data_IF_200406320156
#
_entry.id   IF_200406320156
#
_cell.length_a   1.000
_cell.length_b   1.000
_cell.length_c   1.000
_cell.angle_alpha   90.00
_cell.angle_beta   90.00
_cell.angle_gamma   90.00
#
_symmetry.space_group_name_H-M   'P 1'
#
loop_
_entity.id
_entity.type
_entity.pdbx_description
1 polymer ?
#
# COMPACT_ATOMS: atom_id res chain seq x y z
N UNK A 1 7.93 20.29 -8.61
CA UNK A 1 9.18 19.58 -9.56
C UNK A 1 10.47 18.70 -9.07
N UNK A 2 10.27 18.29 -7.98
CA UNK A 2 11.52 17.89 -7.85
C UNK A 2 11.27 16.30 -7.73
N UNK A 3 9.91 15.48 -7.80
CA UNK A 3 9.42 14.56 -7.87
C UNK A 3 9.62 13.46 -8.95
N UNK A 4 8.92 14.06 -10.14
CA UNK A 4 9.42 12.98 -11.29
C UNK A 4 10.60 13.03 -11.34
N UNK A 5 11.90 13.39 -10.96
CA UNK A 5 13.11 12.63 -11.22
C UNK A 5 13.31 11.47 -10.34
N UNK A 6 13.16 11.48 -9.41
CA UNK A 6 12.90 10.22 -7.90
C UNK A 6 12.31 9.09 -8.40
N UNK A 7 11.41 9.28 -9.18
CA UNK A 7 10.63 7.67 -9.54
C UNK A 7 11.41 7.33 -10.60
N UNK A 8 11.83 8.13 -11.95
CA UNK A 8 12.78 7.38 -12.63
C UNK A 8 14.10 7.07 -12.33
N UNK A 9 14.78 7.43 -11.21
CA UNK A 9 16.06 7.00 -10.91
C UNK A 9 15.32 5.91 -9.78
N UNK A 10 14.34 5.32 -9.11
CA UNK A 10 13.59 4.25 -8.45
C UNK A 10 13.63 3.55 -9.71
N UNK A 11 12.96 3.20 -10.45
CA UNK A 11 12.91 2.45 -11.57
C UNK A 11 14.31 1.94 -11.74
N UNK A 12 15.48 2.87 -12.42
CA UNK A 12 16.28 2.40 -13.35
C UNK A 12 17.22 1.79 -11.75
N UNK A 13 17.28 2.14 -10.24
CA UNK A 13 17.95 1.94 -9.92
C UNK A 13 17.15 0.51 -8.95
N UNK A 14 16.68 -0.25 -9.41
CA UNK A 14 15.48 -0.50 -8.94
C UNK A 14 16.27 -1.83 -10.27
N UNK A 15 15.97 -1.62 -11.38
CA UNK A 15 16.33 -2.21 -12.74
C UNK A 15 17.71 -2.59 -12.57
N UNK A 16 18.68 -1.85 -12.24
CA UNK A 16 19.95 -1.86 -11.90
C UNK A 16 20.63 -2.39 -10.78
N UNK A 17 19.86 -2.91 -9.68
CA UNK A 17 20.66 -3.60 -8.69
C UNK A 17 19.76 -5.18 -8.72
N UNK A 18 19.04 -5.10 -9.54
CA UNK A 18 18.36 -6.46 -9.69
C UNK A 18 19.51 -7.10 -10.46
N UNK A 19 19.95 -7.00 -11.57
CA UNK A 19 20.97 -7.43 -12.05
C UNK A 19 22.45 -7.74 -11.02
N UNK A 20 22.23 -6.91 -9.97
CA UNK A 20 23.25 -7.31 -8.90
C UNK A 20 23.69 -8.16 -7.41
N UNK A 21 22.10 -8.09 -7.06
CA UNK A 21 21.36 -8.72 -5.72
C UNK A 21 20.79 -10.33 -6.30
N UNK A 22 21.69 -11.47 -5.37
CA UNK A 22 21.03 -12.39 -5.60
C UNK A 22 19.53 -12.57 -5.35
N UNK A 23 18.80 -13.06 -6.08
CA UNK A 23 17.26 -13.53 -5.27
C UNK A 23 17.07 -15.13 -5.08
N UNK A 24 17.82 -15.23 -3.13
CA UNK A 24 17.26 -16.14 -3.15
C UNK A 24 15.84 -16.55 -2.99
N UNK A 25 15.65 -17.63 -4.10
CA UNK A 25 14.19 -18.89 -3.95
C UNK A 25 13.80 -18.98 -2.88
N UNK A 26 13.03 -17.86 -1.73
CA UNK A 26 12.02 -17.89 -0.57
C UNK A 26 10.68 -18.30 -0.79
N UNK A 27 10.01 -18.53 0.24
CA UNK A 27 8.30 -18.04 0.23
C UNK A 27 8.25 -17.25 0.34
N UNK A 28 7.74 -16.86 -0.77
CA UNK A 28 6.89 -15.52 -1.31
C UNK A 28 6.27 -15.63 -0.26
N UNK A 29 5.77 -13.80 -0.37
CA UNK A 29 4.54 -13.44 0.68
C UNK A 29 3.08 -14.36 -0.05
N UNK A 30 2.64 -14.59 1.13
CA UNK A 30 1.03 -15.34 0.41
C UNK A 30 0.30 -14.09 0.71
N UNK A 31 -0.36 -13.87 0.22
CA UNK A 31 -1.90 -13.03 0.52
C UNK A 31 -2.76 -13.64 0.70
N UNK A 32 -4.04 -13.39 1.36
CA UNK A 32 -5.02 -13.79 1.51
C UNK A 32 -5.81 -14.42 0.05
N UNK A 33 -6.71 -15.53 -0.26
CA UNK A 33 -7.28 -15.80 -1.11
C UNK A 33 -8.90 -15.48 -0.40
N UNK A 34 -8.85 -13.89 -0.83
CA UNK A 34 -10.24 -13.02 -0.54
C UNK A 34 -9.86 -12.58 -1.59
N UNK A 35 -11.53 -12.19 -2.59
CA UNK A 35 -11.18 -11.22 -4.28
C UNK A 35 -11.26 -9.87 -2.81
N UNK A 36 -10.93 -9.17 -3.72
CA UNK A 36 -10.97 -7.43 -3.30
C UNK A 36 -11.00 -6.93 -4.42
N UNK A 37 -12.51 -6.15 -4.73
CA UNK A 37 -12.86 -5.47 -6.20
C UNK A 37 -11.75 -3.68 -5.69
N UNK A 38 -11.82 -3.29 -6.95
CA UNK A 38 -10.81 -2.23 -6.80
C UNK A 38 -12.03 -0.87 -7.69
N UNK A 39 -12.82 -0.06 -7.15
CA UNK A 39 -13.92 0.83 -7.76
C UNK A 39 -13.22 2.33 -7.77
N UNK A 40 -14.05 3.20 -8.46
CA UNK A 40 -13.54 4.82 -7.90
C UNK A 40 -14.74 5.24 -7.24
N UNK A 41 -16.09 4.08 -6.93
CA UNK A 41 -17.32 4.50 -6.29
C UNK A 41 -16.75 4.27 -4.50
N UNK A 42 -16.66 2.86 -4.39
CA UNK A 42 -15.84 2.69 -3.22
C UNK A 42 -14.69 3.57 -2.30
N UNK A 43 -13.83 4.15 -3.34
CA UNK A 43 -13.04 5.25 -2.87
C UNK A 43 -13.58 6.57 -2.68
N UNK A 44 -14.31 6.95 -3.23
CA UNK A 44 -15.41 8.01 -2.51
C UNK A 44 -15.79 7.99 -1.36
N UNK A 45 -16.74 6.46 -1.52
CA UNK A 45 -17.45 6.01 -0.22
C UNK A 45 -16.36 5.86 1.09
N UNK A 46 -15.07 5.96 1.40
CA UNK A 46 -14.47 5.32 2.54
C UNK A 46 -13.77 6.70 2.46
N UNK A 47 -13.89 7.53 1.12
CA UNK A 47 -13.32 9.51 1.99
C UNK A 47 -14.60 9.71 2.84
N UNK A 48 -15.86 9.50 2.35
CA UNK A 48 -17.12 10.35 2.97
C UNK A 48 -17.03 9.62 4.41
N UNK A 49 -17.01 8.29 4.31
CA UNK A 49 -16.75 7.63 5.66
C UNK A 49 -15.95 8.01 6.84
N UNK A 50 -15.05 8.46 6.29
CA UNK A 50 -13.62 8.93 7.06
C UNK A 50 -14.24 10.38 7.35
N UNK A 51 -14.90 11.37 6.68
CA UNK A 51 -15.52 12.69 7.20
C UNK A 51 -16.37 12.88 8.18
N UNK A 52 -16.98 12.07 7.60
CA UNK A 52 -18.30 11.65 8.56
C UNK A 52 -18.25 10.40 9.78
N UNK A 53 -17.12 9.87 9.91
CA UNK A 53 -17.02 8.71 11.04
C UNK A 53 -15.86 9.24 11.85
N UNK A 54 -15.26 10.37 11.15
CA UNK A 54 -14.35 11.79 12.20
C UNK A 54 -15.10 11.84 12.90
N UNK A 55 -16.21 12.84 12.60
CA UNK A 55 -17.29 13.71 13.38
C UNK A 55 -18.11 12.51 14.54
N UNK A 56 -17.99 11.40 13.88
CA UNK A 56 -19.14 10.96 14.73
C UNK A 56 -18.32 9.25 15.71
N UNK A 57 -16.97 10.41 15.96
CA UNK A 57 -16.03 9.53 16.94
C UNK A 57 -15.36 8.12 16.25
N UNK A 58 -15.44 7.56 14.96
CA UNK A 58 -14.73 6.61 14.37
C UNK A 58 -14.95 5.69 12.91
N UNK A 59 -14.59 5.12 12.18
CA UNK A 59 -14.71 5.05 10.90
C UNK A 59 -14.74 3.22 11.02
N UNK A 60 -15.06 2.37 10.33
CA UNK A 60 -14.53 0.92 9.97
C UNK A 60 -14.59 0.86 8.02
N UNK A 61 -13.74 0.59 7.78
CA UNK A 61 -13.14 0.18 6.37
C UNK A 61 -13.08 -1.12 6.28
N UNK A 62 -14.12 -1.56 5.05
CA UNK A 62 -13.70 -2.94 4.70
C UNK A 62 -12.25 -2.42 3.82
N UNK A 63 -12.21 -3.90 3.54
CA UNK A 63 -11.00 -4.06 2.31
C UNK A 63 -11.22 -3.72 1.19
N UNK A 64 -12.44 -3.76 0.35
CA UNK A 64 -12.96 -2.94 -0.77
C UNK A 64 -12.85 -1.54 -0.57
N UNK A 65 -13.33 -0.90 0.41
CA UNK A 65 -13.00 0.70 0.70
C UNK A 65 -11.73 1.08 0.81
N UNK A 66 -11.15 0.45 1.45
CA UNK A 66 -9.23 0.82 1.96
C UNK A 66 -8.51 0.32 0.85
N UNK A 67 -8.33 -0.57 0.14
CA UNK A 67 -8.34 -0.75 -1.18
C UNK A 67 -8.30 -0.17 -2.36
N UNK A 68 -9.37 0.63 -2.64
CA UNK A 68 -9.82 1.17 -3.79
C UNK A 68 -9.32 2.78 -3.20
N UNK A 69 -9.56 3.23 -1.71
CA UNK A 69 -9.03 4.71 -1.70
C UNK A 69 -7.09 4.59 -1.93
N UNK A 70 -6.90 3.49 -1.15
CA UNK A 70 -5.19 3.35 -1.59
C UNK A 70 -4.65 3.45 -2.65
N UNK A 71 -5.81 3.00 -3.78
CA UNK A 71 -5.61 2.70 -4.99
C UNK A 71 -5.30 4.48 -5.58
N UNK A 72 -6.64 5.27 -5.42
CA UNK A 72 -7.08 6.04 -6.30
C UNK A 72 -6.11 7.14 -5.79
N UNK A 73 -5.62 7.41 -4.35
CA UNK A 73 -4.74 7.92 -3.70
C UNK A 73 -3.29 7.63 -4.25
N UNK A 74 -2.63 6.60 -4.56
CA UNK A 74 -1.55 6.34 -5.11
C UNK A 74 -1.40 7.19 -6.77
N UNK A 75 -2.50 6.94 -7.07
CA UNK A 75 -3.11 7.33 -9.11
C UNK A 75 -2.82 8.99 -8.85
N UNK A 76 -3.55 9.01 -8.05
CA UNK A 76 -3.57 11.05 -7.80
C UNK A 76 -2.28 11.10 -7.55
N UNK A 77 -1.11 10.49 -6.90
CA UNK A 77 -0.19 10.91 -6.49
C UNK A 77 1.30 10.94 -6.98
N UNK A 78 1.18 9.47 -8.50
CA UNK A 78 1.81 9.06 -9.54
C UNK A 78 2.31 9.55 -10.99
N UNK A 79 1.62 10.13 -11.09
CA UNK A 79 1.30 11.00 -12.30
C UNK A 79 1.41 10.28 -13.25
N UNK A 80 1.59 10.99 -15.04
CA UNK A 80 1.56 10.00 -16.02
C UNK A 80 2.38 9.16 -15.81
N UNK A 81 3.27 8.58 -15.20
CA UNK A 81 4.81 7.71 -15.88
C UNK A 81 4.20 6.31 -14.82
N UNK A 82 2.97 6.86 -13.54
CA UNK A 82 2.38 5.80 -12.79
C UNK A 82 2.68 3.99 -13.10
N UNK A 83 3.96 3.21 -12.22
CA UNK A 83 3.82 1.87 -12.59
C UNK A 83 3.15 0.99 -12.19
N UNK A 84 2.33 1.55 -11.31
CA UNK A 84 1.05 0.76 -10.39
C UNK A 84 -0.18 0.93 -10.98
N UNK A 85 -0.99 -0.33 -11.08
CA UNK A 85 -2.16 -0.25 -11.82
C UNK A 85 -3.21 0.21 -10.62
N UNK A 86 -2.97 -1.21 -9.47
CA UNK A 86 -4.50 -0.76 -8.19
C UNK A 86 -3.00 -1.36 -7.15
N UNK A 87 -4.18 -1.27 -5.91
CA UNK A 87 -3.49 -1.89 -5.20
C UNK A 87 -4.46 -2.92 -4.20
N UNK A 88 -4.50 -4.04 -3.45
CA UNK A 88 -5.02 -4.46 -2.66
C UNK A 88 -4.76 -4.54 -1.33
N UNK A 89 -5.52 -4.77 -0.82
CA UNK A 89 -5.03 -4.99 0.73
C UNK A 89 -6.15 -5.51 1.60
N UNK A 90 -5.50 -6.68 2.45
CA UNK A 90 -6.36 -7.56 3.22
C UNK A 90 -5.36 -7.60 4.89
N UNK A 91 -7.02 -7.31 6.03
CA UNK A 91 -6.41 -6.90 7.12
C UNK A 91 -6.56 -8.38 7.60
N UNK A 92 -5.72 -8.70 8.84
CA UNK A 92 -5.95 -9.76 9.65
C UNK A 92 -5.49 -8.79 10.98
N UNK A 93 -5.26 -9.73 12.18
CA UNK A 93 -5.22 -9.51 13.39
C UNK A 93 -3.53 -8.90 13.52
N UNK A 94 -3.65 -7.12 13.71
CA UNK A 94 -2.37 -6.52 13.71
C UNK A 94 -1.51 -6.82 12.46
N UNK A 95 -1.70 -7.28 11.18
CA UNK A 95 -1.67 -7.18 10.11
C UNK A 95 -2.11 -7.18 8.41
N UNK A 96 -1.24 -6.16 8.02
CA UNK A 96 -1.90 -6.53 6.49
C UNK A 96 -1.06 -6.90 5.55
N UNK A 97 -1.87 -7.33 4.83
CA UNK A 97 -1.11 -7.81 3.18
C UNK A 97 -1.72 -6.34 2.43
N UNK A 98 -0.58 -6.53 1.37
CA UNK A 98 -0.76 -5.89 0.40
C UNK A 98 -0.13 -6.49 -0.75
N UNK A 99 -1.21 -6.02 -2.09
CA UNK A 99 -0.52 -6.52 -3.66
C UNK A 99 -0.72 -5.67 -4.28
N UNK A 100 0.45 -5.47 -4.76
CA UNK A 100 0.65 -3.95 -6.04
C UNK A 100 0.77 -4.23 -7.22
N UNK A 101 -0.31 -4.47 -7.81
CA UNK A 101 -0.13 -4.64 -9.31
C UNK A 101 0.02 -3.35 -9.90
N UNK A 102 1.23 -4.16 -11.04
CA UNK A 102 2.42 -3.21 -11.71
C UNK A 102 1.56 -3.32 -13.25
N UNK A 103 2.24 -2.32 -14.07
CA UNK A 103 1.96 -2.09 -15.27
C UNK A 103 3.17 -3.45 -15.63
N UNK A 104 2.75 -3.53 -17.02
CA UNK A 104 3.78 -4.89 -17.68
C UNK A 104 5.40 -4.00 -18.33
N UNK A 105 6.37 -4.45 -18.04
CA UNK A 105 7.52 -4.20 -18.04
C UNK A 105 7.66 -3.81 -17.14
N UNK A 106 7.48 -3.31 -16.24
CA UNK A 106 7.75 -2.47 -14.64
C UNK A 106 8.86 -3.58 -13.98
N UNK A 107 8.40 -4.84 -13.95
CA UNK A 107 9.43 -5.61 -13.38
C UNK A 107 9.58 -6.66 -14.97
N UNK A 108 11.00 -7.25 -14.71
CA UNK A 108 11.04 -8.89 -15.29
C UNK A 108 10.54 -9.62 -15.32
N UNK A 109 10.09 -9.97 -16.77
CA UNK A 109 8.78 -11.23 -16.48
C UNK A 109 9.06 -12.18 -15.86
N UNK A 110 10.29 -12.46 -15.77
CA UNK A 110 10.70 -14.33 -14.83
C UNK A 110 9.65 -13.57 -13.45
N UNK A 111 9.54 -12.53 -12.96
CA UNK A 111 9.27 -12.04 -11.88
C UNK A 111 7.37 -11.65 -11.22
N UNK A 112 6.70 -11.40 -12.60
CA UNK A 112 4.94 -10.90 -12.77
C UNK A 112 5.52 -9.74 -12.72
N UNK A 113 3.93 -9.58 -12.40
CA UNK A 113 3.32 -8.14 -12.70
C UNK A 113 3.19 -7.19 -10.86
N UNK A 114 3.15 -8.57 -10.04
CA UNK A 114 2.58 -8.09 -9.08
C UNK A 114 4.03 -8.17 -7.65
N UNK A 115 3.57 -7.14 -6.52
CA UNK A 115 4.61 -7.35 -5.60
C UNK A 115 3.57 -7.51 -4.10
N UNK A 116 3.75 -9.18 -3.55
CA UNK A 116 3.53 -8.97 -2.44
C UNK A 116 3.88 -8.24 -1.34
N UNK A 117 3.37 -7.79 0.27
CA UNK A 117 3.90 -7.21 0.90
C UNK A 117 2.77 -7.50 1.99
N UNK A 118 4.08 -7.53 3.11
CA UNK A 118 3.27 -7.88 4.55
C UNK A 118 3.73 -6.86 5.45
N UNK A 119 2.80 -6.03 6.19
CA UNK A 119 3.31 -5.44 7.05
C UNK A 119 2.54 -5.14 8.55
N UNK A 120 2.46 -3.56 8.92
CA UNK A 120 1.34 -3.09 10.42
C UNK A 120 0.68 -1.79 9.47
N UNK A 121 -0.20 -1.90 10.41
CA UNK A 121 -0.91 -0.23 10.07
C UNK A 121 -0.19 0.48 11.53
N UNK A 122 -0.61 1.83 11.24
CA UNK A 122 -0.33 2.67 12.64
C UNK A 122 -0.92 4.21 12.37
N UNK A 123 -0.66 4.85 13.34
CA UNK A 123 -0.86 6.09 13.08
C UNK A 123 0.27 6.83 13.41
N UNK A 124 0.92 7.73 12.60
CA UNK A 124 2.15 8.91 12.63
C UNK A 124 1.47 10.04 12.39
N UNK A 125 2.11 11.36 13.32
CA UNK A 125 1.52 12.52 12.74
C UNK A 125 0.26 12.81 12.41
N UNK A 126 -0.89 11.80 12.58
CA UNK A 126 -2.16 11.76 12.40
C UNK A 126 -2.51 11.80 10.98
N UNK A 127 -1.81 10.30 10.64
CA UNK A 127 -1.89 9.44 9.54
C UNK A 127 -1.72 8.40 9.63
N UNK A 128 -2.56 7.64 8.69
CA UNK A 128 -2.91 6.23 8.43
C UNK A 128 -0.51 6.19 8.21
N UNK A 129 -0.28 5.25 8.60
CA UNK A 129 1.16 4.98 8.11
C UNK A 129 1.47 3.12 8.04
N UNK A 130 1.26 2.90 6.96
CA UNK A 130 2.19 1.25 6.92
C UNK A 130 3.39 1.61 6.84
N UNK A 131 3.76 0.42 7.75
CA UNK A 131 5.13 -0.58 7.78
C UNK A 131 5.19 -1.61 7.61
N UNK A 132 6.24 -1.62 5.66
CA UNK A 132 6.36 -2.92 5.29
C UNK A 132 7.53 -3.46 5.70
N UNK A 133 7.13 -4.50 6.56
CA UNK A 133 8.13 -5.55 7.17
C UNK A 133 9.09 -6.84 6.33
N UNK A 134 8.18 -7.37 4.83
CA UNK A 134 8.75 -8.16 4.24
C UNK A 134 7.92 -8.03 2.73
N UNK A 135 8.40 -8.29 1.47
CA UNK A 135 8.07 -7.88 0.51
C UNK A 135 8.62 -9.52 -0.43
N UNK A 136 7.79 -9.74 -1.64
CA UNK A 136 8.36 -10.36 -2.46
C UNK A 136 7.60 -10.08 -4.20
N UNK A 137 8.32 -10.24 -5.15
CA UNK A 137 7.65 -10.73 -6.73
C UNK A 137 7.90 -12.20 -7.17
N UNK A 138 6.34 -12.91 -6.86
CA UNK A 138 6.29 -13.86 -7.42
C UNK A 138 7.08 -14.51 -6.03
N UNK A 139 7.68 -15.76 -6.76
CA UNK A 139 8.37 -16.65 -5.82
C UNK A 139 10.07 -15.77 -4.99
N UNK A 140 10.11 -15.05 -5.30
CA UNK A 140 11.12 -13.78 -5.14
C UNK A 140 11.22 -13.22 -3.81
N UNK A 141 11.88 -13.84 -2.93
CA UNK A 141 11.92 -12.45 -1.44
C UNK A 141 12.24 -11.23 -1.90
N UNK A 142 11.72 -9.82 -1.66
CA UNK A 142 12.90 -8.89 -1.98
C UNK A 142 13.54 -8.33 -1.07
N UNK A 143 14.93 -7.92 -0.57
CA UNK A 143 15.55 -7.81 0.32
C UNK A 143 14.96 -6.41 1.00
N UNK A 144 15.49 -6.27 2.47
CA UNK A 144 15.23 -4.88 3.44
C UNK A 144 15.35 -3.39 2.93
N UNK A 145 16.87 -3.97 1.96
CA UNK A 145 16.94 -2.22 1.40
C UNK A 145 16.20 -1.59 0.35
N UNK A 146 15.20 -2.99 -0.08
CA UNK A 146 14.50 -2.74 -1.09
C UNK A 146 13.01 -2.13 -0.62
N UNK A 147 12.77 -2.20 0.72
CA UNK A 147 11.39 -1.90 1.37
C UNK A 147 11.36 -0.49 1.78
N UNK A 148 12.74 0.18 1.73
CA UNK A 148 12.41 1.88 2.98
C UNK A 148 11.58 2.45 1.33
N UNK A 149 12.01 2.30 0.06
CA UNK A 149 11.39 3.09 -1.04
C UNK A 149 9.92 2.70 -1.56
N UNK A 150 9.61 1.81 -0.69
CA UNK A 150 7.75 1.00 -1.08
C UNK A 150 6.83 1.86 -0.05
N UNK A 151 7.93 2.15 1.29
CA UNK A 151 7.18 2.13 2.67
C UNK A 151 6.94 4.12 2.50
N UNK A 152 8.26 4.48 2.05
CA UNK A 152 8.41 5.94 1.74
C UNK A 152 6.92 6.59 0.28
N UNK A 153 6.82 5.38 -0.38
CA UNK A 153 5.71 5.58 -1.53
C UNK A 153 4.07 5.54 -0.86
N UNK A 154 3.88 4.49 -0.17
CA UNK A 154 3.23 4.10 0.13
C UNK A 154 2.56 5.54 1.76
N UNK A 155 3.37 5.28 2.28
CA UNK A 155 3.20 6.73 3.56
C UNK A 155 2.82 8.07 2.45
N UNK A 156 3.48 8.59 1.77
CA UNK A 156 3.60 9.93 0.38
C UNK A 156 1.93 9.66 0.03
N UNK A 157 1.57 7.93 -0.20
CA UNK A 157 -0.13 8.21 -0.61
C UNK A 157 -1.20 8.80 0.50
N UNK A 158 -0.70 8.03 1.56
CA UNK A 158 -1.31 8.18 2.67
C UNK A 158 -1.54 9.44 3.75
N UNK A 159 -0.13 10.19 3.25
CA UNK A 159 0.23 11.58 4.17
C UNK A 159 -1.10 12.62 3.15
N UNK A 160 -1.67 12.31 2.29
CA UNK A 160 -2.31 13.44 2.22
C UNK A 160 -3.95 12.71 2.74
N UNK A 161 -3.63 11.70 3.26
CA UNK A 161 -5.16 11.25 4.07
C UNK A 161 -5.19 11.87 5.42
N UNK A 162 -5.17 13.20 5.78
CA UNK A 162 -5.30 13.93 6.80
C UNK A 162 -6.24 13.48 7.94
N UNK A 163 -6.44 12.62 9.11
CA UNK A 163 -6.95 12.60 9.64
C UNK A 163 -7.27 13.61 10.68
N UNK A 164 -8.39 14.21 11.24
CA UNK A 164 -8.57 15.72 11.78
C UNK A 164 -8.20 15.77 13.39
N UNK A 165 -8.14 14.50 13.56
CA UNK A 165 -7.93 14.20 15.25
C UNK A 165 -7.19 13.05 15.41
N UNK A 166 -6.82 13.26 16.88
CA UNK A 166 -5.79 11.99 17.18
C UNK A 166 -6.93 10.44 16.96
N UNK A 167 -6.44 9.32 16.92
CA UNK A 167 -7.45 8.10 16.33
C UNK A 167 -6.38 7.15 16.25
N UNK A 168 -6.58 6.16 17.43
CA UNK A 168 -6.56 4.55 17.56
C UNK A 168 -6.46 3.91 16.25
N UNK A 169 -6.15 2.97 15.88
CA UNK A 169 -6.12 2.07 14.50
C UNK A 169 -6.23 0.65 15.26
N UNK A 170 -7.25 0.04 14.70
CA UNK A 170 -7.28 -1.62 15.18
C UNK A 170 -7.54 -2.39 13.70
N UNK A 171 -6.99 -3.50 13.56
CA UNK A 171 -7.25 -4.78 12.24
C UNK A 171 -7.67 -6.16 12.73
N UNK A 172 -9.22 -5.63 12.66
CA UNK A 172 -9.80 -7.24 12.53
C UNK A 172 -9.56 -7.77 10.83
N UNK A 173 -9.75 -9.02 10.95
CA UNK A 173 -10.17 -10.01 9.63
C UNK A 173 -10.64 -9.61 8.92
N UNK A 174 -10.94 -8.25 7.66
CA UNK A 174 -11.94 -8.15 6.64
C UNK A 174 -11.56 -6.52 7.30
N UNK A 175 -11.22 -5.58 8.27
CA UNK A 175 -11.90 -4.76 8.56
C UNK A 175 -10.79 -3.78 9.32
N UNK A 176 -10.43 -2.57 8.68
CA UNK A 176 -9.64 -1.10 9.23
C UNK A 176 -10.74 -0.75 10.21
N UNK A 177 -10.28 -0.61 11.66
CA UNK A 177 -11.19 0.20 12.57
C UNK A 177 -10.00 1.46 12.52
N UNK A 178 -10.74 2.92 12.49
CA UNK A 178 -9.95 3.96 12.88
C UNK A 178 -11.04 4.98 13.95
N UNK A 179 -10.67 4.71 15.43
CA UNK A 179 -11.42 5.06 16.42
C UNK A 179 -10.99 6.63 17.38
N UNK A 180 -11.35 7.68 17.47
CA UNK A 180 -10.58 8.86 18.28
C UNK A 180 -10.11 8.37 19.06
N UNK A 181 -8.92 8.81 19.37
CA UNK A 181 -7.95 8.11 19.99
C UNK A 181 -8.52 8.85 21.95
N UNK A 182 -8.37 7.98 23.03
CA UNK A 182 -8.84 8.31 24.39
C UNK A 182 -7.67 9.58 24.57
#
# INVERSE_FOLDING_TARGET
MFYRKQLMVLVALVLLVFSLSACTVGAGVQVPDRDVSISLEDALEAQNMAVTGMMMGGVELTETQFSSLLTELLKANSGENNPVTSIKAWFEPDTIYLQVNLKEGVLPAAFGTTLNLVGSVDVVDNHLAITVREASAGPYAVSGAMLAPVNAQLNAALANYQLLMPVDVSLDTGVLSVSMGQ
#
